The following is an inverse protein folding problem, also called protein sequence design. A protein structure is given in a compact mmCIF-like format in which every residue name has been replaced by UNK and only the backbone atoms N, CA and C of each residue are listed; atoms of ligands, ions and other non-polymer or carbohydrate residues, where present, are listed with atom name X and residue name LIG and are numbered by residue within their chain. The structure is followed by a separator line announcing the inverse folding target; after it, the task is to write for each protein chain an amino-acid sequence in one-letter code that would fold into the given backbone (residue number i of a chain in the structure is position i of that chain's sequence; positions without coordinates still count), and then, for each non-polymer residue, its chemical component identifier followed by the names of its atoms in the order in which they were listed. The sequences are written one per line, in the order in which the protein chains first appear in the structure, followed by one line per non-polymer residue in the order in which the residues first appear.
data_IF_205586435416
#
_entry.id   IF_205586435416
#
_cell.length_a   1.000
_cell.length_b   1.000
_cell.length_c   1.000
_cell.angle_alpha   90.00
_cell.angle_beta   90.00
_cell.angle_gamma   90.00
#
_symmetry.space_group_name_H-M   'P 1'
#
loop_
_entity.id
_entity.type
_entity.pdbx_description
1 polymer ?
#
# COMPACT_ATOMS: atom_id res chain seq x y z
N UNK A 1 -69.81 0.78 35.49
CA UNK A 1 -69.33 0.24 33.82
C UNK A 1 -67.88 0.61 33.63
N UNK A 2 -67.48 0.21 33.73
CA UNK A 2 -65.66 0.47 33.76
C UNK A 2 -65.34 0.65 32.25
N UNK A 3 -64.58 1.93 31.68
CA UNK A 3 -64.11 2.22 30.14
C UNK A 3 -62.35 2.34 30.91
N UNK A 4 -61.88 1.18 30.62
CA UNK A 4 -60.38 0.92 30.62
C UNK A 4 -59.37 1.46 29.06
N UNK A 5 -59.21 2.89 29.83
CA UNK A 5 -58.45 3.55 28.84
C UNK A 5 -56.83 3.19 28.76
N UNK A 6 -56.69 2.10 27.84
CA UNK A 6 -55.50 1.76 27.12
C UNK A 6 -54.32 2.94 26.63
N UNK A 7 -53.36 2.91 27.48
CA UNK A 7 -52.43 3.96 26.98
C UNK A 7 -51.33 3.47 25.96
N UNK A 8 -51.62 4.08 25.17
CA UNK A 8 -50.22 3.71 23.04
C UNK A 8 -49.51 4.30 24.24
N UNK A 9 -48.36 3.31 24.64
CA UNK A 9 -46.74 3.69 24.23
C UNK A 9 -46.30 3.94 23.16
N UNK A 10 -46.04 4.93 22.48
CA UNK A 10 -45.55 4.78 21.23
C UNK A 10 -43.31 5.08 21.54
N UNK A 11 -43.14 4.17 21.89
CA UNK A 11 -41.33 3.94 21.80
C UNK A 11 -41.31 4.94 20.66
N UNK A 12 -40.73 5.87 20.95
CA UNK A 12 -40.19 6.82 19.71
C UNK A 12 -38.47 6.14 19.72
N UNK A 13 -38.12 4.93 18.78
CA UNK A 13 -37.06 4.64 18.83
C UNK A 13 -36.33 5.60 17.93
N UNK A 14 -35.60 6.48 18.75
CA UNK A 14 -34.48 7.23 17.97
C UNK A 14 -33.71 6.41 17.53
N UNK A 15 -33.72 6.12 15.80
CA UNK A 15 -32.79 5.82 14.86
C UNK A 15 -31.48 6.67 15.20
N UNK A 16 -30.99 6.86 15.92
CA UNK A 16 -29.43 7.50 15.66
C UNK A 16 -28.81 6.87 14.57
N UNK A 17 -29.03 7.17 13.28
CA UNK A 17 -28.07 7.09 11.82
C UNK A 17 -26.88 7.48 12.75
N UNK A 18 -25.49 6.58 12.88
CA UNK A 18 -24.26 6.72 12.92
C UNK A 18 -23.75 7.24 11.49
N UNK A 19 -24.05 8.65 11.20
CA UNK A 19 -22.73 9.21 10.21
C UNK A 19 -21.49 8.56 10.30
N UNK A 20 -21.36 7.54 9.93
CA UNK A 20 -19.76 7.26 9.91
C UNK A 20 -19.32 8.60 9.03
N UNK A 21 -18.84 9.49 9.35
CA UNK A 21 -17.60 10.27 8.79
C UNK A 21 -16.69 9.32 7.97
N UNK A 22 -17.20 9.31 6.87
CA UNK A 22 -15.88 8.41 6.58
C UNK A 22 -14.31 9.54 5.90
N UNK A 23 -13.49 8.96 6.75
CA UNK A 23 -12.12 9.60 6.85
C UNK A 23 -11.94 8.70 5.46
N UNK A 24 -11.55 10.24 4.51
CA UNK A 24 -10.99 10.34 3.24
C UNK A 24 -9.38 10.54 3.47
N UNK A 25 -8.48 9.80 2.92
CA UNK A 25 -7.02 10.29 2.44
C UNK A 25 -7.72 11.49 1.65
N UNK A 26 -6.84 12.60 1.97
CA UNK A 26 -7.19 13.76 0.71
C UNK A 26 -6.11 13.83 0.01
N UNK A 27 -4.78 13.01 0.21
CA UNK A 27 -4.09 12.39 -1.40
C UNK A 27 -3.97 11.30 -1.73
N UNK A 28 -4.56 11.03 -3.02
CA UNK A 28 -4.39 9.31 -3.40
C UNK A 28 -3.72 9.27 -4.67
N UNK A 29 -3.22 8.29 -4.09
CA UNK A 29 -1.75 7.75 -5.16
C UNK A 29 -2.94 6.79 -6.63
N UNK A 30 -2.07 6.86 -7.62
CA UNK A 30 -2.71 5.99 -8.63
C UNK A 30 -1.78 4.78 -9.20
N UNK A 31 -1.75 4.17 -7.98
CA UNK A 31 -0.92 3.24 -7.73
C UNK A 31 -0.38 2.49 -6.88
N UNK A 32 -0.17 1.52 -6.74
CA UNK A 32 0.03 0.39 -4.94
C UNK A 32 1.57 0.16 -5.35
N UNK A 33 2.38 0.60 -6.57
CA UNK A 33 3.89 0.25 -6.67
C UNK A 33 4.04 1.10 -7.98
N UNK A 34 5.50 1.56 -8.40
CA UNK A 34 5.87 1.60 -9.08
C UNK A 34 7.14 0.46 -9.69
N UNK A 35 6.91 0.52 -10.66
CA UNK A 35 8.16 -0.16 -11.88
C UNK A 35 8.88 0.86 -12.68
N UNK A 36 9.97 0.66 -12.87
CA UNK A 36 11.22 1.18 -13.18
C UNK A 36 12.20 0.42 -14.21
N UNK A 37 11.63 0.28 -15.49
CA UNK A 37 12.58 -0.27 -16.81
C UNK A 37 14.10 0.05 -16.56
N UNK A 38 15.16 -0.01 -16.46
CA UNK A 38 16.23 0.04 -16.16
C UNK A 38 16.88 0.93 -18.03
N UNK A 39 15.98 0.74 -19.12
CA UNK A 39 16.20 1.41 -20.48
C UNK A 39 15.18 3.10 -20.44
N UNK A 40 13.97 2.80 -19.19
CA UNK A 40 13.07 3.91 -19.36
C UNK A 40 13.94 5.03 -18.69
N UNK A 41 13.68 6.15 -19.82
CA UNK A 41 14.15 7.53 -19.69
C UNK A 41 13.73 8.15 -18.05
N UNK A 42 12.04 8.28 -18.07
CA UNK A 42 11.74 8.27 -16.73
C UNK A 42 10.23 7.43 -16.37
N UNK A 43 9.94 7.32 -15.38
CA UNK A 43 8.37 6.82 -14.37
C UNK A 43 7.72 7.65 -14.14
N UNK A 44 6.31 7.72 -14.40
CA UNK A 44 5.47 8.81 -13.75
C UNK A 44 4.56 8.33 -12.77
N UNK A 45 4.20 8.39 -11.29
CA UNK A 45 3.35 8.34 -10.72
C UNK A 45 2.32 9.68 -10.56
N UNK A 46 1.00 9.05 -10.85
CA UNK A 46 -0.16 10.03 -10.64
C UNK A 46 -0.65 10.50 -9.19
N UNK A 47 -0.99 11.01 -8.51
CA UNK A 47 -1.25 11.66 -7.31
C UNK A 47 -2.98 12.64 -7.82
N UNK A 48 -3.98 12.72 -6.92
CA UNK A 48 -4.77 13.64 -6.74
C UNK A 48 -5.12 14.05 -5.55
N UNK A 49 -5.38 15.43 -5.30
CA UNK A 49 -6.32 15.81 -4.10
C UNK A 49 -7.78 16.06 -3.84
N UNK A 50 -8.03 14.73 -3.06
CA UNK A 50 -9.53 14.11 -3.56
C UNK A 50 -10.10 15.55 -2.19
N UNK A 51 -9.44 16.17 -1.42
CA UNK A 51 -10.10 16.39 -0.02
C UNK A 51 -10.70 18.04 -0.88
N UNK A 52 -11.05 18.59 0.20
CA UNK A 52 -12.04 20.26 0.08
C UNK A 52 -11.07 21.19 0.32
N UNK A 53 -9.72 21.04 0.53
CA UNK A 53 -8.55 22.02 1.34
C UNK A 53 -7.56 21.33 0.65
N UNK A 54 -6.54 22.57 -0.13
CA UNK A 54 -4.66 22.26 -0.48
C UNK A 54 -4.32 21.47 0.35
N UNK A 55 -2.92 20.81 0.21
CA UNK A 55 -2.22 20.13 0.60
C UNK A 55 -0.38 20.26 0.18
N UNK A 56 0.10 19.96 0.74
CA UNK A 56 1.17 20.11 0.92
C UNK A 56 1.93 18.79 0.75
N UNK A 57 2.36 17.98 -0.38
CA UNK A 57 2.75 16.52 -0.69
C UNK A 57 4.35 16.75 -0.48
N UNK A 58 5.05 15.96 0.55
CA UNK A 58 6.30 15.72 -0.20
C UNK A 58 6.72 14.64 -0.50
N UNK A 59 7.44 13.80 -1.72
CA UNK A 59 7.88 12.81 -2.13
C UNK A 59 9.42 12.41 -2.27
N UNK A 60 9.57 11.74 -1.51
CA UNK A 60 11.18 10.81 -1.91
C UNK A 60 10.88 9.35 -1.84
N UNK A 61 12.58 8.78 -2.10
CA UNK A 61 12.87 7.35 -2.45
C UNK A 61 13.77 6.88 -1.30
N UNK A 62 13.30 5.76 -0.32
CA UNK A 62 14.36 5.24 0.43
C UNK A 62 14.85 4.00 0.21
N UNK A 63 16.07 3.57 0.78
CA UNK A 63 16.43 2.05 0.37
C UNK A 63 16.07 1.10 1.18
N UNK A 64 15.01 1.32 2.11
CA UNK A 64 14.18 0.38 2.82
C UNK A 64 14.15 0.47 4.27
N UNK A 65 14.64 1.70 4.68
CA UNK A 65 14.70 2.11 5.79
C UNK A 65 13.48 3.40 6.56
N UNK A 66 12.30 2.64 7.18
CA UNK A 66 11.00 2.80 7.00
C UNK A 66 11.36 4.33 7.88
N UNK A 67 12.42 4.63 8.28
CA UNK A 67 12.32 5.77 9.21
C UNK A 67 13.12 7.01 8.88
N UNK A 68 13.16 6.54 6.90
CA UNK A 68 14.57 7.84 6.22
C UNK A 68 13.60 9.19 6.13
N UNK A 69 13.91 9.84 6.01
CA UNK A 69 13.74 11.65 5.88
C UNK A 69 14.42 12.01 4.40
N UNK A 70 13.69 12.94 3.71
CA UNK A 70 13.81 13.24 2.54
C UNK A 70 15.55 13.42 2.60
N UNK A 71 15.93 14.14 3.45
CA UNK A 71 17.49 14.63 3.67
C UNK A 71 18.44 13.92 3.93
N UNK A 72 17.85 12.48 4.51
CA UNK A 72 18.89 11.17 4.25
C UNK A 72 18.93 10.10 3.15
N UNK A 73 17.95 10.67 2.11
CA UNK A 73 17.43 9.56 0.79
C UNK A 73 18.83 9.08 -0.04
N UNK A 74 19.72 8.59 -0.06
CA UNK A 74 20.69 8.52 -0.55
C UNK A 74 20.63 7.14 -1.43
N UNK A 75 19.82 7.20 -2.33
CA UNK A 75 19.22 6.59 -3.76
C UNK A 75 20.05 7.09 -5.05
N UNK A 76 19.56 6.13 -6.14
CA UNK A 76 20.10 6.42 -7.59
C UNK A 76 18.66 6.90 -8.17
N UNK A 77 17.94 8.19 -7.62
CA UNK A 77 16.50 8.34 -8.20
C UNK A 77 16.65 9.72 -7.55
N UNK A 78 15.78 10.11 -8.35
CA UNK A 78 15.04 11.79 -8.13
C UNK A 78 13.54 12.23 -8.13
N UNK A 79 13.00 12.33 -7.68
CA UNK A 79 11.48 13.07 -7.86
C UNK A 79 11.58 14.45 -8.30
N UNK A 80 10.94 14.91 -9.35
CA UNK A 80 10.33 16.03 -9.71
C UNK A 80 8.64 16.34 -10.03
N UNK A 81 8.01 16.85 -9.15
CA UNK A 81 8.77 18.37 -7.77
C UNK A 81 8.57 17.29 -6.55
N UNK A 82 9.93 17.17 -5.79
CA UNK A 82 9.39 16.71 -4.58
C UNK A 82 9.14 17.34 -3.46
N UNK A 83 8.61 18.17 -3.37
CA UNK A 83 8.00 19.47 -2.85
C UNK A 83 6.45 19.97 -3.73
N UNK A 84 5.19 19.72 -3.42
CA UNK A 84 4.09 20.42 -4.57
C UNK A 84 3.02 20.88 -3.68
N UNK A 85 2.22 21.62 -3.66
CA UNK A 85 0.99 22.33 -3.03
C UNK A 85 -0.23 21.58 -4.24
N UNK A 86 -1.19 20.67 -4.11
CA UNK A 86 -1.88 20.47 -4.89
C UNK A 86 -2.98 20.48 -4.05
N UNK A 87 -3.98 21.53 -4.82
CA UNK A 87 -5.35 22.29 -4.52
C UNK A 87 -6.39 20.95 -4.84
N UNK A 88 -7.67 21.52 -4.01
CA UNK A 88 -8.70 20.74 -3.95
C UNK A 88 -8.92 19.84 -5.38
N UNK A 89 -9.65 18.87 -5.82
CA UNK A 89 -9.91 18.39 -6.75
C UNK A 89 -8.96 18.72 -8.27
N UNK A 90 -7.63 18.68 -7.72
CA UNK A 90 -6.42 18.76 -8.87
C UNK A 90 -5.44 17.41 -8.46
N UNK A 91 -4.79 17.15 -9.47
CA UNK A 91 -3.81 16.18 -9.75
C UNK A 91 -2.37 16.66 -9.47
N UNK A 92 -1.27 15.89 -9.51
CA UNK A 92 -0.27 16.38 -9.46
C UNK A 92 0.48 15.62 -10.30
N UNK A 93 1.50 15.24 -11.06
CA UNK A 93 2.14 14.08 -11.23
C UNK A 93 3.57 14.07 -10.79
N UNK A 94 4.20 12.78 -10.10
CA UNK A 94 5.66 12.57 -9.77
C UNK A 94 6.67 11.71 -10.89
N UNK A 95 7.44 13.04 -11.27
CA UNK A 95 8.40 12.17 -12.78
C UNK A 95 9.81 11.44 -11.69
N UNK A 96 9.99 10.39 -11.92
CA UNK A 96 11.06 9.64 -11.60
C UNK A 96 11.55 9.68 -12.44
N UNK A 97 13.32 10.04 -11.92
CA UNK A 97 14.37 9.72 -13.29
C UNK A 97 15.35 9.03 -12.44
N UNK A 98 16.22 8.30 -13.12
CA UNK A 98 17.45 7.65 -12.71
C UNK A 98 18.39 7.92 -13.12
N UNK A 99 19.32 8.57 -12.15
CA UNK A 99 21.05 9.14 -11.89
C UNK A 99 21.49 8.12 -12.72
N UNK A 100 22.77 9.10 -12.97
CA UNK A 100 23.34 7.41 -14.01
C UNK A 100 24.20 6.53 -12.94
N UNK A 101 24.64 6.94 -11.10
CA UNK A 101 25.11 5.37 -10.73
C UNK A 101 23.60 4.53 -10.36
N UNK A 102 22.46 5.03 -11.02
CA UNK A 102 21.55 3.25 -10.66
C UNK A 102 22.39 2.08 -12.28
N UNK A 103 23.11 2.51 -12.97
CA UNK A 103 23.60 1.39 -13.77
C UNK A 103 24.48 0.55 -12.98
N UNK A 104 24.93 0.85 -11.41
CA UNK A 104 25.79 0.39 -10.70
C UNK A 104 25.24 -0.63 -9.88
N UNK A 105 23.39 -0.36 -10.32
CA UNK A 105 22.51 -1.47 -9.09
C UNK A 105 22.93 -3.11 -10.34
N UNK A 106 22.04 -3.50 -9.69
CA UNK A 106 22.27 -5.37 -9.88
C UNK A 106 21.41 -5.76 -10.86
N UNK A 107 22.34 -6.22 -12.02
CA UNK A 107 21.68 -6.29 -13.45
C UNK A 107 20.90 -7.68 -13.48
N UNK A 108 21.06 -8.40 -13.12
CA UNK A 108 20.66 -10.51 -12.94
C UNK A 108 19.37 -10.33 -12.28
N UNK A 109 19.02 -9.11 -11.79
CA UNK A 109 17.84 -9.41 -10.49
C UNK A 109 17.09 -8.16 -10.49
N UNK A 110 16.05 -8.09 -9.90
CA UNK A 110 15.05 -6.85 -9.33
C UNK A 110 15.93 -5.95 -8.19
N UNK A 111 15.92 -4.94 -8.17
CA UNK A 111 16.30 -4.00 -6.77
C UNK A 111 14.90 -3.01 -6.07
N UNK A 112 14.55 -3.83 -4.99
CA UNK A 112 13.60 -2.83 -4.47
C UNK A 112 13.77 -1.78 -3.92
N UNK A 113 13.50 -1.08 -3.76
CA UNK A 113 12.83 0.50 -3.14
C UNK A 113 11.82 0.91 -2.76
N UNK A 114 11.71 2.16 -1.81
CA UNK A 114 10.25 2.58 -1.28
C UNK A 114 10.19 3.78 -1.70
N UNK A 115 8.97 4.43 -2.56
CA UNK A 115 8.36 5.62 -2.87
C UNK A 115 7.80 5.98 -1.43
N UNK A 116 7.73 7.57 -1.06
CA UNK A 116 7.15 8.02 -0.12
C UNK A 116 6.51 9.01 -0.61
N UNK A 117 5.31 9.19 0.08
CA UNK A 117 4.57 10.56 0.05
C UNK A 117 4.01 11.15 1.42
N UNK A 118 4.75 12.02 1.65
CA UNK A 118 3.54 12.73 2.42
C UNK A 118 3.07 13.95 2.34
N UNK A 119 1.69 13.61 3.15
CA UNK A 119 0.55 14.69 3.14
C UNK A 119 0.17 15.10 4.08
N UNK A 120 0.65 16.66 3.79
CA UNK A 120 0.66 17.79 5.02
C UNK A 120 -0.42 18.80 4.63
N UNK A 121 -1.97 18.59 5.49
CA UNK A 121 -2.65 19.77 5.35
C UNK A 121 -2.99 20.63 5.70
N UNK A 122 -3.57 21.52 5.22
CA UNK A 122 -3.00 23.28 6.11
C UNK A 122 -3.37 23.63 7.57
N UNK A 123 -3.08 23.96 7.91
CA UNK A 123 -3.30 24.14 9.41
C UNK A 123 -4.83 25.12 9.45
N UNK A 124 -5.43 24.87 9.88
CA UNK A 124 -7.12 25.62 10.06
C UNK A 124 -6.72 27.00 10.55
N UNK A 125 -7.91 27.89 9.72
CA UNK A 125 -7.52 29.20 9.98
C UNK A 125 -8.50 29.60 11.30
N UNK A 126 -8.00 30.11 12.15
CA UNK A 126 -8.59 30.06 13.60
C UNK A 126 -9.69 31.37 12.80
N UNK A 127 -11.00 31.70 13.50
CA UNK A 127 -12.08 32.29 13.04
C UNK A 127 -11.89 33.28 13.62
N UNK A 128 -11.59 34.68 13.43
CA UNK A 128 -11.36 36.21 14.01
C UNK A 128 -12.85 36.30 14.30
N UNK A 129 -13.29 36.30 15.65
CA UNK A 129 -13.98 37.23 16.02
C UNK A 129 -14.78 38.70 15.87
N UNK A 130 -15.75 39.51 15.80
CA UNK A 130 -15.32 40.41 15.94
C UNK A 130 -14.83 41.23 16.99
N UNK A 131 -14.77 40.90 18.52
CA UNK A 131 -13.53 40.98 19.08
C UNK A 131 -12.14 41.15 19.22
N UNK A 132 -11.48 40.92 18.33
CA UNK A 132 -10.27 40.29 18.03
C UNK A 132 -9.67 38.99 19.03
N UNK A 133 -10.67 38.36 19.70
CA UNK A 133 -10.42 37.48 20.51
C UNK A 133 -10.09 36.10 19.43
N UNK A 134 -8.77 35.52 19.12
CA UNK A 134 -8.28 34.23 18.58
C UNK A 134 -8.98 33.12 19.05
N UNK A 135 -10.21 32.94 18.80
CA UNK A 135 -10.29 31.34 19.13
C UNK A 135 -9.68 30.46 18.54
N UNK A 136 -8.58 30.14 19.56
CA UNK A 136 -8.03 28.52 19.51
C UNK A 136 -8.69 27.80 19.95
N UNK A 137 -9.85 27.28 18.27
CA UNK A 137 -10.04 25.99 18.56
C UNK A 137 -8.98 24.64 19.07
N UNK A 138 -9.01 23.76 19.32
CA UNK A 138 -8.28 22.40 19.91
C UNK A 138 -8.30 21.88 18.67
N UNK A 139 -7.79 21.58 17.90
CA UNK A 139 -6.96 20.96 16.42
C UNK A 139 -6.15 20.06 16.54
N UNK A 140 -6.41 18.90 15.53
CA UNK A 140 -5.37 17.53 15.29
C UNK A 140 -5.16 17.60 14.45
N UNK A 141 -3.86 18.37 13.70
CA UNK A 141 -3.49 18.30 12.58
C UNK A 141 -2.74 16.67 12.33
N UNK A 142 -3.16 16.24 11.36
CA UNK A 142 -2.17 14.76 11.05
C UNK A 142 -1.52 14.55 9.69
N UNK A 143 -0.21 14.46 9.51
CA UNK A 143 0.31 14.45 8.65
C UNK A 143 0.73 12.81 8.25
N UNK A 144 -0.14 12.19 6.89
CA UNK A 144 -0.13 10.89 6.59
C UNK A 144 1.30 10.49 5.53
N UNK A 145 1.88 9.34 5.40
CA UNK A 145 3.05 9.17 5.15
C UNK A 145 2.72 7.40 4.14
N UNK A 146 2.32 7.67 2.82
CA UNK A 146 1.88 6.93 2.07
C UNK A 146 3.57 6.26 1.59
N UNK A 147 3.57 4.79 1.97
CA UNK A 147 4.88 3.97 1.42
C UNK A 147 4.38 3.17 0.67
N UNK A 148 5.20 3.43 -0.87
CA UNK A 148 4.41 1.90 -2.07
C UNK A 148 5.94 1.56 -2.11
N UNK A 149 5.65 0.27 -2.80
CA UNK A 149 7.30 -0.24 -3.56
C UNK A 149 7.70 0.18 -4.56
N UNK A 150 8.94 0.66 -4.85
CA UNK A 150 9.56 0.59 -6.23
C UNK A 150 10.25 -0.07 -6.69
N UNK A 151 10.27 -0.45 -7.49
CA UNK A 151 10.73 -1.66 -7.90
C UNK A 151 12.01 -1.10 -9.48
N UNK A 152 13.31 -1.11 -9.30
CA UNK A 152 14.00 -0.91 -10.54
C UNK A 152 14.48 -2.22 -11.25
N UNK A 153 13.97 -2.28 -12.45
CA UNK A 153 13.89 -3.57 -12.91
C UNK A 153 14.59 -3.71 -14.08
N UNK A 154 16.23 -4.45 -14.28
CA UNK A 154 16.59 -4.41 -15.76
C UNK A 154 15.94 -5.23 -17.08
N UNK A 155 16.34 -4.42 -17.99
CA UNK A 155 15.56 -5.34 -19.27
C UNK A 155 16.63 -6.15 -19.83
N UNK A 156 17.02 -6.53 -18.95
CA UNK A 156 18.30 -7.63 -19.64
C UNK A 156 17.60 -9.26 -18.94
N UNK A 157 16.17 -8.82 -17.91
CA UNK A 157 15.61 -9.79 -17.36
C UNK A 157 14.70 -10.39 -18.26
N UNK A 158 14.79 -11.76 -18.70
CA UNK A 158 14.31 -12.06 -19.97
C UNK A 158 12.65 -12.94 -19.60
N UNK A 159 12.44 -12.58 -18.39
CA UNK A 159 11.64 -13.91 -17.94
C UNK A 159 9.78 -13.45 -17.76
N UNK A 160 8.80 -13.75 -18.37
CA UNK A 160 7.59 -13.76 -18.14
C UNK A 160 6.88 -12.92 -16.91
N UNK A 161 6.88 -12.16 -16.80
CA UNK A 161 6.00 -11.76 -15.43
C UNK A 161 4.79 -11.91 -15.41
N UNK A 162 3.99 -12.32 -16.47
CA UNK A 162 2.68 -12.91 -16.06
C UNK A 162 3.06 -14.92 -15.45
N UNK A 163 3.68 -15.37 -15.73
CA UNK A 163 4.16 -16.75 -15.30
C UNK A 163 4.91 -16.78 -14.29
N UNK A 164 5.24 -15.69 -13.10
CA UNK A 164 6.43 -15.52 -12.03
C UNK A 164 5.46 -16.87 -10.91
N UNK A 165 4.27 -16.28 -10.89
CA UNK A 165 3.82 -16.51 -9.65
C UNK A 165 3.58 -18.78 -9.95
N UNK A 166 3.57 -19.09 -11.34
CA UNK A 166 4.09 -20.38 -11.36
C UNK A 166 5.50 -21.25 -11.40
N UNK A 167 5.90 -20.04 -11.11
CA UNK A 167 7.10 -20.80 -10.64
C UNK A 167 7.63 -20.94 -9.29
N UNK A 168 6.66 -20.67 -8.43
CA UNK A 168 7.07 -20.00 -7.06
C UNK A 168 7.19 -21.61 -6.60
N UNK A 169 8.05 -22.44 -5.92
CA UNK A 169 7.70 -23.74 -5.52
C UNK A 169 7.72 -23.62 -3.89
N UNK A 170 6.57 -24.55 -3.87
CA UNK A 170 5.90 -24.94 -2.35
C UNK A 170 6.17 -26.30 -2.05
N UNK A 171 6.96 -26.51 -0.78
CA UNK A 171 7.64 -27.46 -0.12
C UNK A 171 7.11 -27.87 1.28
N UNK A 172 6.25 -28.47 1.47
CA UNK A 172 5.88 -29.11 2.74
C UNK A 172 6.56 -29.91 3.50
N UNK A 173 6.89 -29.13 4.75
CA UNK A 173 8.32 -29.72 5.94
C UNK A 173 7.43 -30.01 6.98
N UNK A 174 6.97 -31.14 7.18
CA UNK A 174 6.03 -31.03 8.23
C UNK A 174 5.23 -29.95 8.73
N UNK A 175 5.07 -29.53 9.65
CA UNK A 175 4.14 -28.47 9.90
C UNK A 175 4.96 -26.99 9.69
N UNK A 176 5.55 -27.21 8.49
CA UNK A 176 5.93 -25.61 7.80
C UNK A 176 5.99 -26.06 5.94
N UNK A 177 5.28 -25.18 5.59
CA UNK A 177 5.36 -24.54 4.23
C UNK A 177 6.54 -23.86 4.13
N UNK A 178 7.50 -24.20 3.19
CA UNK A 178 8.73 -23.41 2.57
C UNK A 178 8.20 -23.19 0.97
N UNK A 179 8.39 -21.95 1.08
CA UNK A 179 8.13 -21.15 -0.04
C UNK A 179 9.31 -20.86 -0.68
N UNK A 180 9.42 -20.81 -2.24
CA UNK A 180 11.18 -20.71 -2.87
C UNK A 180 10.58 -19.87 -4.02
N UNK A 181 11.49 -18.58 -4.27
CA UNK A 181 11.14 -17.83 -5.10
C UNK A 181 12.54 -18.11 -6.33
N UNK A 182 12.79 -19.11 -7.07
CA UNK A 182 13.81 -18.87 -7.92
C UNK A 182 14.17 -18.44 -8.91
N UNK A 183 13.32 -16.90 -9.23
CA UNK A 183 13.18 -16.13 -9.93
C UNK A 183 14.08 -14.89 -9.54
N UNK A 184 14.44 -13.98 -10.96
CA UNK A 184 15.34 -12.76 -10.53
C UNK A 184 14.30 -11.67 -10.27
N UNK A 185 12.70 -11.94 -9.77
CA UNK A 185 11.88 -10.73 -9.67
C UNK A 185 11.52 -10.95 -8.10
N UNK A 186 10.37 -9.66 -7.47
CA UNK A 186 10.38 -9.88 -6.08
C UNK A 186 9.12 -10.22 -6.52
N UNK A 187 8.54 -10.98 -5.48
CA UNK A 187 6.88 -11.50 -5.35
C UNK A 187 6.24 -10.99 -4.45
N UNK A 188 5.31 -10.26 -4.41
CA UNK A 188 4.53 -10.12 -3.38
C UNK A 188 3.46 -10.61 -3.04
N UNK A 189 3.66 -11.43 -1.62
CA UNK A 189 2.27 -12.16 -1.44
C UNK A 189 1.24 -11.40 -0.74
N UNK A 190 -0.61 -11.41 -1.03
CA UNK A 190 -1.00 -10.80 0.55
C UNK A 190 -1.21 -11.64 1.06
N UNK A 191 -1.65 -13.02 0.94
CA UNK A 191 -2.44 -14.15 1.71
C UNK A 191 -2.05 -15.71 0.92
N UNK A 192 -1.92 -16.17 2.14
CA UNK A 192 -1.79 -18.07 1.87
C UNK A 192 -2.92 -18.72 2.66
N UNK A 193 -4.21 -18.82 2.06
CA UNK A 193 -4.91 -19.56 2.88
C UNK A 193 -4.56 -21.48 2.47
N UNK A 194 -5.29 -21.60 3.82
CA UNK A 194 -5.35 -22.85 4.30
C UNK A 194 -6.41 -23.65 4.19
N UNK A 195 -7.11 -24.45 3.36
CA UNK A 195 -9.13 -24.92 3.76
C UNK A 195 -8.55 -25.88 4.60
N UNK A 196 -9.50 -25.32 5.55
CA UNK A 196 -9.65 -26.38 7.24
C UNK A 196 -11.53 -26.52 7.28
N UNK A 197 -11.65 -27.57 7.35
CA UNK A 197 -13.20 -28.24 7.17
C UNK A 197 -14.37 -27.02 6.42
N UNK A 198 -13.76 -26.69 5.25
CA UNK A 198 -14.30 -25.78 4.26
C UNK A 198 -14.24 -24.33 4.48
N UNK A 199 -13.55 -23.91 5.17
CA UNK A 199 -13.16 -22.61 5.52
C UNK A 199 -11.81 -22.29 5.13
N UNK A 200 -11.59 -21.32 4.37
CA UNK A 200 -10.23 -20.89 3.77
C UNK A 200 -9.62 -19.82 5.61
N UNK A 201 -8.49 -20.63 5.71
CA UNK A 201 -7.10 -19.84 7.20
C UNK A 201 -6.33 -18.94 6.02
N UNK A 202 -6.41 -17.92 6.53
CA UNK A 202 -5.40 -17.05 5.97
C UNK A 202 -3.83 -17.02 7.42
N UNK A 203 -3.06 -17.87 6.70
CA UNK A 203 -1.68 -18.31 7.40
C UNK A 203 -1.07 -17.13 7.34
N UNK A 204 -1.07 -15.96 6.65
CA UNK A 204 -0.09 -14.59 7.07
C UNK A 204 -0.81 -13.46 7.81
N UNK A 205 -0.10 -12.83 9.11
CA UNK A 205 -0.91 -11.88 9.73
C UNK A 205 -0.84 -10.38 8.63
N UNK A 206 0.66 -10.18 8.07
CA UNK A 206 0.38 -9.63 7.48
C UNK A 206 1.55 -9.77 5.93
N UNK A 207 1.43 -9.35 4.44
CA UNK A 207 1.46 -9.61 3.56
C UNK A 207 3.19 -10.21 3.36
N UNK A 208 3.90 -11.29 2.61
CA UNK A 208 5.06 -11.60 2.66
C UNK A 208 5.74 -11.38 1.29
N UNK A 209 6.94 -10.53 1.17
CA UNK A 209 7.64 -10.48 0.06
C UNK A 209 8.79 -11.46 0.02
N UNK A 210 8.65 -11.70 -1.07
CA UNK A 210 9.74 -13.28 -1.42
C UNK A 210 11.44 -12.06 -2.36
N UNK A 211 12.29 -12.31 -1.87
CA UNK A 211 13.14 -11.76 -2.18
C UNK A 211 13.64 -12.29 -3.94
N UNK A 212 14.14 -11.86 -4.96
CA UNK A 212 15.00 -13.13 -6.08
C UNK A 212 15.61 -13.88 -5.61
N UNK A 213 15.49 -14.72 -5.95
CA UNK A 213 16.46 -16.27 -5.53
C UNK A 213 16.58 -16.47 -3.56
N UNK A 214 15.31 -16.21 -3.55
CA UNK A 214 15.39 -16.39 -1.83
C UNK A 214 14.12 -17.81 -1.22
N UNK A 215 14.24 -18.00 -0.36
CA UNK A 215 13.30 -18.85 0.06
C UNK A 215 12.57 -17.99 1.48
N UNK A 216 11.58 -18.52 2.00
CA UNK A 216 10.91 -18.10 3.42
C UNK A 216 10.06 -19.67 3.63
N UNK A 217 9.82 -19.01 4.95
CA UNK A 217 8.97 -20.46 5.68
C UNK A 217 7.79 -19.78 6.64
N UNK A 218 6.54 -20.71 6.45
CA UNK A 218 5.00 -20.35 7.72
C UNK A 218 5.27 -21.59 7.70
N UNK A 219 4.43 -21.29 9.19
CA UNK A 219 3.85 -22.32 9.93
C UNK A 219 2.04 -22.62 9.46
N UNK A 220 1.98 -23.99 9.05
CA UNK A 220 0.87 -24.37 8.72
C UNK A 220 -0.05 -24.64 9.85
N UNK A 221 -1.50 -24.80 9.81
CA UNK A 221 -2.48 -24.33 11.27
C UNK A 221 -2.58 -25.87 11.43
N UNK A 222 -2.50 -26.48 10.18
CA UNK A 222 -2.56 -28.30 10.23
C UNK A 222 -1.90 -29.04 8.84
N UNK A 223 -1.33 -30.13 9.28
CA UNK A 223 -0.29 -30.74 8.51
C UNK A 223 -1.35 -31.59 7.82
N UNK A 224 -2.16 -31.94 8.08
CA UNK A 224 -2.98 -32.47 6.97
C UNK A 224 -3.64 -31.36 5.58
N UNK A 225 -2.74 -31.51 4.62
CA UNK A 225 -2.86 -30.16 3.69
C UNK A 225 -3.63 -31.09 2.41
N UNK A 226 -5.37 -30.55 2.51
CA UNK A 226 -6.45 -30.93 1.48
C UNK A 226 -6.06 -29.74 -0.01
N UNK A 227 -6.51 -28.75 0.82
CA UNK A 227 -6.12 -26.84 -0.61
C UNK A 227 -5.76 -25.94 0.28
N UNK A 228 -5.10 -25.38 -0.94
CA UNK A 228 -3.94 -24.48 -0.65
C UNK A 228 -4.00 -23.26 -1.58
N UNK A 229 -4.08 -22.09 -1.47
CA UNK A 229 -4.12 -21.15 -2.56
C UNK A 229 -3.82 -20.03 -1.69
N UNK A 230 -3.04 -18.94 -2.79
CA UNK A 230 -2.20 -17.68 -2.28
C UNK A 230 -2.81 -16.82 -3.38
N UNK A 231 -2.67 -15.70 -2.74
CA UNK A 231 -2.85 -14.07 -3.70
C UNK A 231 -2.04 -13.91 -3.28
N UNK A 232 -1.31 -13.32 -4.73
CA UNK A 232 0.12 -12.55 -5.14
C UNK A 232 -0.72 -10.85 -5.68
N UNK A 233 0.66 -9.80 -5.84
CA UNK A 233 0.01 -8.58 -6.48
C UNK A 233 1.01 -8.54 -7.37
N UNK A 234 -0.27 -8.43 -8.79
CA UNK A 234 0.75 -8.22 -10.01
C UNK A 234 1.04 -6.94 -9.84
N UNK A 235 2.28 -6.60 -11.36
CA UNK A 235 2.54 -4.89 -11.00
C UNK A 235 1.91 -3.95 -11.26
N UNK A 236 0.56 -4.04 -11.75
CA UNK A 236 -0.47 -3.44 -11.67
C UNK A 236 -0.88 -3.37 -10.21
N UNK A 237 -0.41 -3.65 -9.56
CA UNK A 237 -1.05 -3.65 -7.91
C UNK A 237 -2.51 -4.97 -8.11
N UNK A 238 -3.20 -5.60 -8.99
CA UNK A 238 -4.23 -6.53 -9.34
C UNK A 238 -3.62 -7.26 -7.98
N UNK A 239 -4.96 -7.81 -7.25
CA UNK A 239 -4.72 -9.57 -6.60
C UNK A 239 -4.72 -10.43 -7.39
N UNK A 240 -4.20 -11.22 -7.36
CA UNK A 240 -4.40 -12.64 -7.96
C UNK A 240 -4.17 -13.44 -7.18
N UNK A 241 -5.50 -14.63 -7.40
CA UNK A 241 -5.44 -15.70 -6.59
C UNK A 241 -5.20 -16.96 -7.45
N UNK A 242 -3.96 -17.75 -6.93
CA UNK A 242 -3.85 -19.04 -7.67
C UNK A 242 -3.60 -20.28 -6.46
N UNK A 243 -4.09 -21.78 -7.01
CA UNK A 243 -3.66 -22.96 -6.58
C UNK A 243 -2.73 -22.80 -6.21
N UNK A 244 -1.97 -23.54 -4.45
CA UNK A 244 -0.63 -23.60 -4.29
C UNK A 244 -0.75 -25.21 -5.49
N UNK A 245 0.30 -25.86 -5.63
CA UNK A 245 0.46 -27.27 -6.28
C UNK A 245 1.64 -27.49 -5.76
N UNK A 246 1.53 -28.63 -4.65
CA UNK A 246 3.12 -29.78 -4.47
C UNK A 246 3.51 -30.36 -4.88
#
# INVERSE_FOLDING_TARGET
MLFRGRKFFWGMACLQALIATTGHAEIVLHGTRVIYPSDAREVNLQLSNNGTAPSLVQAWIDDGNAKSTPDEANVPFIITPPISRVEPSKGQTLRITALPNASQLNQNKESVFWLNVLDIPPRPEGKKQENNEVLTNNFLQLAIRSRIKFFYRPVSLKENINTLSEKIQWVKNGENLLIKNPTPFYITISSIFQEINHQKIDLLKQGLMLSPFSEDQIKLKNSNITNMSFVYINDYGGRIEQVIRF
#
